data_IF_626829740273
#
_entry.id   IF_626829740273
#
_cell.length_a   1.000
_cell.length_b   1.000
_cell.length_c   1.000
_cell.angle_alpha   90.00
_cell.angle_beta   90.00
_cell.angle_gamma   90.00
#
_symmetry.space_group_name_H-M   'P 1'
#
loop_
_entity.id
_entity.type
_entity.pdbx_description
1 polymer ?
#
# COMPACT_ATOMS: atom_id res chain seq x y z
N UNK A 1 19.82 8.53 -4.96
CA UNK A 1 18.86 8.93 -5.68
C UNK A 1 18.86 10.04 -4.03
N UNK A 2 19.22 11.42 -3.46
CA UNK A 2 19.15 12.06 -2.46
C UNK A 2 17.56 12.18 -2.31
N UNK A 3 17.10 12.01 -1.06
CA UNK A 3 15.61 12.21 -1.08
C UNK A 3 15.75 14.40 -0.43
N UNK A 4 15.01 14.77 -1.02
CA UNK A 4 15.13 16.38 -0.93
C UNK A 4 13.68 16.51 0.10
N UNK A 5 13.86 16.55 1.69
CA UNK A 5 12.90 17.08 2.23
C UNK A 5 12.55 18.23 2.03
N UNK A 6 11.21 18.52 1.82
CA UNK A 6 10.60 20.01 1.09
C UNK A 6 9.57 20.07 2.61
N UNK A 7 9.66 21.54 3.38
CA UNK A 7 9.03 21.71 4.82
C UNK A 7 8.06 22.20 3.72
N UNK A 8 6.33 21.81 4.20
CA UNK A 8 5.00 22.46 4.07
C UNK A 8 4.28 23.38 5.30
N UNK A 9 4.28 23.91 5.03
CA UNK A 9 2.51 24.37 6.08
C UNK A 9 1.15 23.98 5.59
N UNK A 10 0.92 22.90 6.74
CA UNK A 10 -0.51 22.21 6.76
C UNK A 10 -1.52 23.14 7.90
N UNK A 11 -2.60 23.44 6.80
CA UNK A 11 -4.07 23.84 7.96
C UNK A 11 -4.65 22.82 8.15
N UNK A 12 -4.94 22.39 9.42
CA UNK A 12 -5.92 21.25 9.83
C UNK A 12 -6.62 22.40 10.85
N UNK A 13 -8.23 21.97 10.74
CA UNK A 13 -8.96 21.91 11.80
C UNK A 13 -8.10 21.76 13.17
N UNK A 14 -8.49 22.37 14.03
CA UNK A 14 -7.89 22.52 15.49
C UNK A 14 -8.09 21.34 16.50
N UNK A 15 -9.12 20.60 16.14
CA UNK A 15 -9.70 19.02 16.71
C UNK A 15 -8.88 18.16 15.71
N UNK A 16 -8.87 18.39 14.65
CA UNK A 16 -8.48 17.18 13.91
C UNK A 16 -6.63 17.00 13.97
N UNK A 17 -5.92 18.55 14.28
CA UNK A 17 -4.66 18.48 14.82
C UNK A 17 -4.69 18.09 16.15
N UNK A 18 -5.35 18.52 17.22
CA UNK A 18 -5.18 17.91 18.20
C UNK A 18 -5.38 16.21 18.17
N UNK A 19 -6.66 15.83 17.84
CA UNK A 19 -6.51 14.25 17.80
C UNK A 19 -5.13 13.58 16.83
N UNK A 20 -4.69 14.35 16.10
CA UNK A 20 -3.55 13.32 15.53
C UNK A 20 -2.45 13.62 16.18
N UNK A 21 -1.90 14.62 17.35
CA UNK A 21 -1.02 15.08 17.78
C UNK A 21 -1.04 13.61 18.96
N UNK A 22 -2.73 13.50 19.15
CA UNK A 22 -2.53 12.18 20.14
C UNK A 22 -1.93 11.16 19.95
N UNK A 23 -3.05 10.70 18.47
CA UNK A 23 -2.15 9.44 17.66
C UNK A 23 -0.49 9.33 17.41
N UNK A 24 0.13 10.62 16.85
CA UNK A 24 1.28 10.48 17.00
C UNK A 24 2.44 10.45 18.22
N UNK A 25 1.61 10.59 19.37
CA UNK A 25 1.98 10.21 20.62
C UNK A 25 2.21 8.63 21.27
N UNK A 26 1.38 8.24 20.31
CA UNK A 26 0.46 6.51 21.23
C UNK A 26 1.45 5.91 20.29
N UNK A 27 1.97 6.81 18.61
CA UNK A 27 2.53 5.73 18.30
C UNK A 27 4.28 6.23 18.30
N UNK A 28 4.49 7.03 19.42
CA UNK A 28 5.57 7.26 19.32
C UNK A 28 6.74 8.25 18.40
N UNK A 29 5.98 8.96 17.79
CA UNK A 29 6.62 9.73 16.73
C UNK A 29 6.03 11.37 16.87
N UNK A 30 6.71 11.79 15.87
CA UNK A 30 6.04 13.60 15.77
C UNK A 30 4.89 13.49 15.01
N UNK A 31 3.97 14.43 15.24
CA UNK A 31 3.26 14.73 14.04
C UNK A 31 3.18 15.15 12.66
N UNK A 32 4.90 15.74 12.54
CA UNK A 32 5.33 15.88 11.27
C UNK A 32 5.46 14.19 10.52
N UNK A 33 5.96 13.42 11.30
CA UNK A 33 6.66 12.06 10.59
C UNK A 33 5.23 11.54 10.70
N UNK A 34 4.10 11.64 11.85
CA UNK A 34 3.19 10.91 11.69
C UNK A 34 2.37 11.50 10.57
N UNK A 35 1.78 12.31 9.73
CA UNK A 35 1.38 13.18 8.71
C UNK A 35 2.14 12.72 7.47
N UNK A 36 3.65 12.75 7.41
CA UNK A 36 4.46 11.80 6.01
C UNK A 36 4.00 10.71 6.14
N UNK A 37 4.17 10.16 7.24
CA UNK A 37 4.32 8.14 6.63
C UNK A 37 2.43 8.31 6.12
N UNK A 38 1.22 9.12 7.02
CA UNK A 38 -0.11 8.78 6.60
C UNK A 38 -0.16 9.16 4.60
N UNK A 39 0.14 10.41 4.89
CA UNK A 39 0.52 11.04 3.23
C UNK A 39 0.81 9.56 2.04
N UNK A 40 2.03 9.00 2.47
CA UNK A 40 2.79 8.16 1.93
C UNK A 40 2.08 6.76 1.74
N UNK A 41 1.49 6.54 2.67
CA UNK A 41 0.60 5.16 2.93
C UNK A 41 -0.71 5.72 1.98
N UNK A 42 -1.79 7.07 1.84
CA UNK A 42 -2.64 7.09 1.17
C UNK A 42 -2.25 6.89 -0.52
N UNK A 43 -0.90 8.12 -0.51
CA UNK A 43 -0.41 7.82 -2.35
C UNK A 43 -0.15 6.86 -2.32
N UNK A 44 0.68 5.78 -1.13
CA UNK A 44 0.74 4.61 -2.18
C UNK A 44 -0.48 3.25 -2.70
N UNK A 45 -1.59 3.81 -1.57
CA UNK A 45 -2.96 2.70 -1.41
C UNK A 45 -3.64 3.37 -3.07
N UNK A 46 -3.59 5.03 -3.07
CA UNK A 46 -4.09 5.19 -4.63
C UNK A 46 -3.59 4.90 -5.90
N UNK A 47 -2.35 4.85 -6.10
CA UNK A 47 -1.43 4.19 -6.69
C UNK A 47 -1.29 2.59 -7.62
N UNK A 48 -1.59 2.19 -5.82
CA UNK A 48 -2.27 0.48 -6.10
C UNK A 48 -3.40 0.48 -6.98
N UNK A 49 -4.36 1.09 -6.08
CA UNK A 49 -5.95 1.10 -6.70
C UNK A 49 -5.43 1.22 -8.00
N UNK A 50 -4.93 2.59 -8.96
CA UNK A 50 -4.71 2.76 -10.35
C UNK A 50 -4.14 1.67 -10.90
N UNK A 51 -3.24 1.06 -10.39
CA UNK A 51 -2.20 0.15 -10.93
C UNK A 51 -3.65 -1.25 -11.40
N UNK A 52 -4.09 -1.34 -10.52
CA UNK A 52 -5.03 -2.81 -10.74
C UNK A 52 -6.45 -2.34 -11.59
N UNK A 53 -6.37 -1.52 -11.41
CA UNK A 53 -7.61 -0.94 -12.37
C UNK A 53 -7.19 -0.88 -14.08
N UNK A 54 -5.91 -0.38 -14.28
CA UNK A 54 -5.11 0.19 -15.52
C UNK A 54 -4.89 -2.03 -16.29
N UNK A 55 -5.18 -2.76 -15.30
CA UNK A 55 -4.40 -3.69 -15.20
C UNK A 55 -5.63 -5.38 -15.44
N UNK A 56 -6.54 -4.74 -15.00
CA UNK A 56 -8.27 -5.53 -14.72
C UNK A 56 -8.34 -5.76 -16.60
N UNK A 57 -8.71 -6.94 -16.66
CA UNK A 57 -9.58 -7.55 -17.93
C UNK A 57 -7.86 -7.33 -18.96
N UNK A 58 -6.77 -7.12 -18.78
CA UNK A 58 -5.94 -7.25 -19.94
C UNK A 58 -5.06 -8.99 -19.28
N UNK A 59 -5.29 -9.68 -18.97
CA UNK A 59 -4.78 -11.13 -18.65
C UNK A 59 -5.33 -11.89 -20.02
N UNK A 60 -4.45 -12.67 -19.90
CA UNK A 60 -4.56 -13.65 -21.15
C UNK A 60 -4.87 -14.43 -20.38
N UNK A 61 -6.08 -15.63 -20.22
CA UNK A 61 -6.55 -16.62 -19.39
C UNK A 61 -5.57 -17.56 -19.85
N UNK A 62 -5.77 -18.03 -21.35
CA UNK A 62 -5.13 -19.38 -22.23
C UNK A 62 -3.61 -19.14 -21.63
N UNK A 63 -2.64 -18.15 -21.37
CA UNK A 63 -1.70 -18.02 -20.98
C UNK A 63 -1.37 -18.42 -19.73
N UNK A 64 -2.41 -17.96 -18.97
CA UNK A 64 -2.21 -18.29 -17.45
C UNK A 64 -2.58 -19.92 -17.21
N UNK A 65 -3.43 -20.44 -17.82
CA UNK A 65 -3.91 -21.88 -17.71
C UNK A 65 -2.71 -22.72 -18.10
N UNK A 66 -2.22 -22.41 -19.48
CA UNK A 66 -1.22 -22.88 -19.73
C UNK A 66 0.68 -22.91 -18.70
N UNK A 67 0.38 -21.95 -18.53
CA UNK A 67 1.26 -21.38 -17.25
C UNK A 67 1.36 -22.33 -15.85
N UNK A 68 0.15 -22.68 -15.63
CA UNK A 68 -0.14 -22.90 -14.29
C UNK A 68 -0.42 -24.74 -14.03
N UNK A 69 -0.42 -24.99 -15.79
CA UNK A 69 -0.83 -26.64 -15.89
C UNK A 69 0.94 -26.74 -16.19
N UNK A 70 1.54 -26.54 -16.33
CA UNK A 70 3.11 -27.06 -16.60
C UNK A 70 3.50 -27.89 -16.41
N UNK A 71 4.70 -28.95 -16.98
CA UNK A 71 5.10 -29.72 -16.22
C UNK A 71 6.64 -29.38 -15.32
N UNK A 72 6.58 -29.91 -14.17
CA UNK A 72 7.85 -29.09 -13.62
C UNK A 72 7.79 -28.31 -12.40
N UNK A 73 6.66 -28.21 -11.97
CA UNK A 73 6.10 -27.47 -10.62
C UNK A 73 5.90 -28.44 -9.54
N UNK A 74 6.18 -27.79 -8.61
CA UNK A 74 6.40 -28.19 -7.06
C UNK A 74 4.72 -28.31 -6.97
N UNK A 75 4.71 -29.64 -5.95
CA UNK A 75 3.21 -29.95 -5.70
C UNK A 75 2.73 -29.16 -4.75
N UNK A 76 1.33 -29.01 -4.68
CA UNK A 76 0.77 -27.74 -3.16
C UNK A 76 1.68 -28.42 -2.04
N UNK A 77 2.26 -27.69 -0.72
CA UNK A 77 2.29 -27.88 0.56
C UNK A 77 1.58 -28.38 1.27
N UNK A 78 1.50 -28.97 2.37
CA UNK A 78 0.42 -28.98 3.35
C UNK A 78 0.43 -27.67 3.62
N UNK A 79 -0.55 -27.31 3.89
CA UNK A 79 -1.82 -26.03 4.15
C UNK A 79 -2.32 -25.39 2.99
N UNK A 80 -1.86 -26.08 1.70
CA UNK A 80 -2.13 -25.16 0.37
C UNK A 80 -3.59 -25.80 0.11
N UNK A 81 -4.61 -26.43 0.75
CA UNK A 81 -5.66 -27.04 0.57
C UNK A 81 -7.04 -26.37 0.13
N UNK A 82 -7.42 -26.00 -0.67
CA UNK A 82 -8.35 -25.57 -1.37
C UNK A 82 -9.77 -25.79 -0.34
N UNK A 83 -10.05 -24.92 0.45
CA UNK A 83 -10.98 -25.00 1.54
C UNK A 83 -12.54 -24.20 1.02
#
# INVERSE_FOLDING_TARGET
>A
MKTEMSTHELLLPASIKAEAEKIAEECGTTLNNFVASAVAEKVSAMRAASFFLEKKGKTDWTAFDRIMGRSGGEAPQAGDEVV
#
